data_IF_754634560682
#
_entry.id   IF_754634560682
#
_cell.length_a   1.000
_cell.length_b   1.000
_cell.length_c   1.000
_cell.angle_alpha   90.00
_cell.angle_beta   90.00
_cell.angle_gamma   90.00
#
_symmetry.space_group_name_H-M   'P 1'
#
loop_
_entity.id
_entity.type
_entity.pdbx_description
1 polymer ?
#
# COMPACT_ATOMS: atom_id res chain seq x y z
N UNK A 1 13.60 11.37 12.18
CA UNK A 1 13.28 11.69 11.14
C UNK A 1 11.64 11.22 10.25
N UNK A 2 10.66 11.87 10.99
CA UNK A 2 9.45 11.67 11.06
C UNK A 2 9.41 12.67 10.24
N UNK A 3 9.48 13.81 10.32
CA UNK A 3 8.79 14.82 9.64
C UNK A 3 9.51 14.88 7.64
N UNK A 4 10.36 14.16 7.68
CA UNK A 4 10.53 14.14 6.45
C UNK A 4 9.52 13.03 5.13
N UNK A 5 8.94 11.77 6.12
CA UNK A 5 7.93 11.36 5.27
C UNK A 5 6.30 11.62 4.86
N UNK A 6 6.32 12.78 5.92
CA UNK A 6 5.22 13.64 6.17
C UNK A 6 5.37 14.60 5.05
N UNK A 7 6.61 15.24 4.52
CA UNK A 7 6.54 16.31 3.81
C UNK A 7 6.80 15.62 2.15
N UNK A 8 7.14 14.76 2.51
CA UNK A 8 7.13 13.50 1.08
C UNK A 8 5.74 13.22 0.61
N UNK A 9 5.15 13.14 1.44
CA UNK A 9 3.53 12.61 0.98
C UNK A 9 2.75 14.21 0.96
N UNK A 10 3.25 15.17 1.84
CA UNK A 10 2.37 16.86 1.25
C UNK A 10 3.34 17.06 -0.38
N UNK A 11 4.53 16.51 -0.55
CA UNK A 11 5.29 17.25 -1.93
C UNK A 11 5.02 16.07 -3.15
N UNK A 12 4.09 14.74 -2.71
CA UNK A 12 3.37 14.01 -3.60
C UNK A 12 2.32 14.57 -4.22
N UNK A 13 1.49 14.98 -2.91
CA UNK A 13 0.31 15.67 -3.36
C UNK A 13 -0.58 14.65 -3.29
N UNK A 14 -1.76 15.79 -4.90
CA UNK A 14 -2.72 14.76 -5.15
C UNK A 14 -2.56 13.61 -6.40
N UNK A 15 -1.31 13.55 -6.30
CA UNK A 15 -0.53 12.52 -7.35
C UNK A 15 -0.37 11.24 -7.33
N UNK A 16 -0.58 11.08 -5.39
CA UNK A 16 -0.29 10.05 -4.74
C UNK A 16 -1.98 9.05 -4.79
N UNK A 17 -3.15 10.01 -4.84
CA UNK A 17 -4.12 8.83 -4.53
C UNK A 17 -4.56 8.38 -5.77
N UNK A 18 -4.24 8.79 -6.76
CA UNK A 18 -4.23 7.97 -8.69
C UNK A 18 -3.40 6.72 -8.54
N UNK A 19 -2.68 6.89 -7.67
CA UNK A 19 -1.20 5.67 -7.78
C UNK A 19 -1.68 4.65 -6.60
N UNK A 20 -2.75 5.54 -5.52
CA UNK A 20 -2.93 4.11 -4.35
C UNK A 20 -3.99 3.56 -4.93
N UNK A 21 -5.02 4.12 -5.64
CA UNK A 21 -6.39 3.84 -6.55
C UNK A 21 -5.78 2.68 -7.20
N UNK A 22 -5.08 2.80 -8.39
CA UNK A 22 -4.41 1.85 -8.89
C UNK A 22 -4.30 0.35 -8.32
N UNK A 23 -3.45 1.06 -7.31
CA UNK A 23 -2.56 -0.47 -6.84
C UNK A 23 -3.51 -0.98 -5.71
N UNK A 24 -4.24 -0.71 -5.28
CA UNK A 24 -5.50 -1.24 -4.64
C UNK A 24 -6.44 -2.21 -5.22
N UNK A 25 -6.64 -1.34 -7.07
CA UNK A 25 -7.31 -2.34 -8.03
C UNK A 25 -6.34 -3.66 -8.64
N UNK A 26 -4.95 -3.51 -7.95
CA UNK A 26 -4.07 -4.39 -8.74
C UNK A 26 -3.86 -5.33 -7.51
N UNK A 27 -4.27 -5.38 -6.14
CA UNK A 27 -4.31 -5.95 -4.98
C UNK A 27 -5.59 -7.72 -5.64
N UNK A 28 -6.76 -7.32 -6.66
CA UNK A 28 -7.73 -7.92 -7.09
C UNK A 28 -7.43 -8.76 -8.53
N UNK A 29 -5.88 -8.23 -8.88
CA UNK A 29 -5.62 -9.44 -10.05
C UNK A 29 -5.45 -11.03 -9.97
N UNK A 30 -5.84 -11.21 -11.22
CA UNK A 30 -5.66 -12.76 -11.23
C UNK A 30 -4.63 -13.20 -10.81
N UNK A 31 -3.57 -12.31 -11.12
CA UNK A 31 -1.82 -12.90 -11.24
C UNK A 31 -1.31 -12.63 -9.87
N UNK A 32 -0.76 -13.93 -9.03
CA UNK A 32 -0.30 -13.54 -7.87
C UNK A 32 0.88 -12.66 -7.70
N UNK A 33 1.41 -12.73 -8.64
CA UNK A 33 3.22 -11.64 -8.65
C UNK A 33 2.59 -9.85 -8.94
N UNK A 34 1.45 -10.05 -9.60
CA UNK A 34 0.64 -8.50 -10.19
C UNK A 34 0.48 -7.90 -8.31
N UNK A 35 -0.38 -8.93 -7.34
CA UNK A 35 -1.06 -8.90 -6.04
C UNK A 35 0.27 -8.35 -5.37
N UNK A 36 1.01 -9.38 -5.42
CA UNK A 36 2.34 -9.09 -4.41
C UNK A 36 3.04 -7.82 -4.73
N UNK A 37 3.29 -7.16 -5.69
CA UNK A 37 3.78 -6.28 -6.54
C UNK A 37 3.15 -4.89 -5.71
N UNK A 38 1.80 -4.93 -5.70
CA UNK A 38 0.44 -4.25 -5.48
C UNK A 38 0.31 -3.64 -3.92
N UNK A 39 0.87 -4.60 -3.01
CA UNK A 39 0.84 -4.35 -1.92
C UNK A 39 2.25 -4.12 -1.31
N UNK A 40 3.42 -4.72 -1.80
CA UNK A 40 4.86 -4.06 -1.52
C UNK A 40 4.67 -2.11 -1.95
N UNK A 41 4.39 -1.81 -2.76
CA UNK A 41 4.12 -0.66 -4.00
C UNK A 41 3.50 0.12 -2.85
N UNK A 42 2.22 -0.23 -2.31
CA UNK A 42 1.23 0.40 -1.27
C UNK A 42 1.96 0.25 0.50
N UNK A 43 2.95 -0.95 0.47
CA UNK A 43 4.09 -0.64 1.68
C UNK A 43 5.03 0.50 1.71
N UNK A 44 5.49 1.25 0.19
CA UNK A 44 6.25 1.66 0.08
C UNK A 44 5.86 3.26 -0.05
N UNK A 45 4.52 3.29 0.04
CA UNK A 45 3.90 4.86 0.23
C UNK A 45 4.09 5.20 1.26
N UNK A 46 3.44 3.89 2.33
CA UNK A 46 3.90 3.97 3.51
C UNK A 46 2.64 4.93 4.15
N UNK A 47 2.48 5.96 5.12
CA UNK A 47 1.04 6.65 5.49
C UNK A 47 -0.25 7.00 4.25
N UNK A 48 0.99 7.53 3.61
CA UNK A 48 -0.35 8.15 2.24
C UNK A 48 -0.90 6.90 1.59
N UNK A 49 -0.80 5.54 1.94
CA UNK A 49 -1.48 4.41 1.18
C UNK A 49 -2.80 3.57 2.18
N UNK A 50 -3.24 4.74 3.82
CA UNK A 50 -4.15 4.64 4.69
C UNK A 50 -5.28 4.01 3.95
N UNK A 51 -5.74 4.50 2.84
CA UNK A 51 -7.17 4.09 2.23
C UNK A 51 -7.34 2.75 1.87
N UNK A 52 -5.70 2.20 1.38
CA UNK A 52 -5.73 0.71 0.73
C UNK A 52 -5.77 -0.70 2.01
N UNK A 53 -5.17 0.31 3.51
CA UNK A 53 -5.67 -0.39 4.73
C UNK A 53 -6.46 -2.17 4.64
N UNK A 54 -7.88 -1.51 4.25
CA UNK A 54 -9.11 -2.47 4.13
C UNK A 54 -8.86 -3.69 2.86
N UNK A 55 -8.27 -3.37 2.00
CA UNK A 55 -7.81 -3.87 0.72
C UNK A 55 -6.46 -5.30 0.99
N UNK A 56 -5.60 -4.11 1.57
CA UNK A 56 -4.77 -5.29 1.89
C UNK A 56 -5.08 -6.07 2.88
N UNK A 57 -5.67 -5.90 4.21
CA UNK A 57 -6.45 -6.65 4.69
C UNK A 57 -7.59 -7.91 4.44
N UNK A 58 -8.10 -7.92 3.08
CA UNK A 58 -8.35 -8.75 2.83
C UNK A 58 -7.54 -9.24 1.95
N UNK A 59 -6.78 -8.88 1.09
CA UNK A 59 -5.92 -9.27 0.24
C UNK A 59 -4.89 -10.56 1.58
N UNK A 60 -4.34 -10.32 2.38
CA UNK A 60 -3.55 -10.84 3.50
C UNK A 60 -4.54 -12.34 4.20
N UNK A 61 -5.99 -12.47 3.72
CA UNK A 61 -6.81 -13.21 4.10
C UNK A 61 -6.65 -14.71 3.09
N UNK A 62 -6.75 -14.44 1.91
CA UNK A 62 -6.52 -15.42 1.02
C UNK A 62 -5.50 -15.66 -0.11
N UNK A 63 -4.58 -15.23 0.50
CA UNK A 63 -3.33 -15.33 -0.54
C UNK A 63 -1.80 -15.45 -0.03
N UNK A 64 -0.89 -15.59 -1.20
CA UNK A 64 0.40 -15.87 -1.34
C UNK A 64 0.93 -14.41 -0.54
N UNK A 65 0.03 -13.36 -0.78
CA UNK A 65 0.90 -11.73 -0.48
C UNK A 65 0.93 -11.93 0.65
N UNK A 66 0.19 -12.75 1.85
CA UNK A 66 -0.40 -12.34 3.47
C UNK A 66 1.21 -11.82 3.84
N UNK A 67 2.45 -11.96 4.13
CA UNK A 67 3.35 -11.40 4.27
C UNK A 67 3.82 -9.73 3.65
N UNK A 68 3.37 -9.70 2.30
CA UNK A 68 3.95 -8.52 1.79
C UNK A 68 2.71 -7.67 2.10
N UNK A 69 1.29 -8.15 2.34
CA UNK A 69 0.35 -7.42 2.96
C UNK A 69 0.52 -6.74 4.55
N UNK A 70 0.56 -7.56 4.88
CA UNK A 70 1.48 -7.40 6.74
C UNK A 70 2.06 -6.25 6.58
N UNK A 71 3.19 -7.01 6.06
CA UNK A 71 4.25 -5.61 6.06
C UNK A 71 3.97 -4.06 5.57
N UNK A 72 2.79 -4.08 4.21
CA UNK A 72 2.86 -2.74 3.99
C UNK A 72 1.74 -2.12 5.11
N UNK A 73 0.78 -3.07 5.56
CA UNK A 73 -0.50 -2.73 6.42
C UNK A 73 0.81 -1.82 8.10
N UNK A 74 1.69 -2.64 8.57
CA UNK A 74 2.95 -2.02 9.34
C UNK A 74 3.95 -0.93 8.69
N UNK A 75 4.21 -0.65 7.38
CA UNK A 75 4.57 0.76 7.17
C UNK A 75 3.58 1.44 7.26
N UNK A 76 2.54 1.50 6.73
CA UNK A 76 1.35 2.48 6.52
C UNK A 76 0.94 2.82 7.96
N UNK A 77 1.12 2.03 8.93
CA UNK A 77 1.06 2.28 10.46
C UNK A 77 2.13 3.26 11.01
N UNK A 78 3.31 3.01 10.44
CA UNK A 78 4.43 3.38 10.88
C UNK A 78 4.45 5.00 11.13
N UNK A 79 4.39 5.21 12.39
CA UNK A 79 4.04 6.62 12.30
C UNK A 79 5.98 7.56 12.76
#
# INVERSE_FOLDING_TARGET
MRMSAAMALESIGPDAAPAVLALVRALKDPEGLVRQRAAIALGSIGPGAREALPALREASRVDIVRPAAEEAIQRIQAR
#
